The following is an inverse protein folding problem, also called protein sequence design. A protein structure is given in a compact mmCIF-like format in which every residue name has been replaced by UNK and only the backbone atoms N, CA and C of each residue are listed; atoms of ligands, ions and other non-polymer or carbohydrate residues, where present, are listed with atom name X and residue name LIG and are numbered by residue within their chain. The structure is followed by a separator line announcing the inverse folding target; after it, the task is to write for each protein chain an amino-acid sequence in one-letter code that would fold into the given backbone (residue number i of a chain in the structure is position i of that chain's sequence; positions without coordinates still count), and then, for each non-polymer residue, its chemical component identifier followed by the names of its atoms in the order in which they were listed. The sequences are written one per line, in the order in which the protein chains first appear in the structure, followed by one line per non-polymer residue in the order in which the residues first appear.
data_IF_795149806626
#
_entry.id   IF_795149806626
#
_cell.length_a   1.000
_cell.length_b   1.000
_cell.length_c   1.000
_cell.angle_alpha   90.00
_cell.angle_beta   90.00
_cell.angle_gamma   90.00
#
_symmetry.space_group_name_H-M   'P 1'
#
loop_
_entity.id
_entity.type
_entity.pdbx_description
1 polymer ?
#
# COMPACT_ATOMS: atom_id res chain seq x y z
N UNK A 1 1.13 7.64 27.80
CA UNK A 1 2.39 7.05 27.28
C UNK A 1 1.95 7.73 25.80
N UNK A 2 3.08 8.55 24.92
CA UNK A 2 2.82 8.85 23.77
C UNK A 2 3.42 7.86 22.77
N UNK A 3 2.63 7.04 21.77
CA UNK A 3 3.60 5.92 20.89
C UNK A 3 4.45 6.05 20.12
N UNK A 4 5.78 6.12 20.51
CA UNK A 4 6.91 6.49 19.18
C UNK A 4 6.22 6.67 18.41
N UNK A 5 6.50 7.55 17.04
CA UNK A 5 6.37 7.54 16.12
C UNK A 5 7.44 5.95 14.96
N UNK A 6 6.55 5.12 14.42
CA UNK A 6 7.51 4.32 13.56
C UNK A 6 8.84 4.92 13.11
N UNK A 7 8.93 6.10 12.34
CA UNK A 7 10.19 6.47 11.84
C UNK A 7 11.41 6.79 13.53
N UNK A 8 10.81 6.53 14.40
CA UNK A 8 11.67 6.90 15.61
C UNK A 8 11.75 5.34 15.89
N UNK A 9 10.94 4.75 15.96
CA UNK A 9 11.18 2.94 16.19
C UNK A 9 12.15 2.37 15.57
N UNK A 10 11.76 2.34 14.08
CA UNK A 10 12.89 1.69 12.91
C UNK A 10 14.25 2.70 13.22
N UNK A 11 14.54 3.74 13.31
CA UNK A 11 15.83 4.36 13.48
C UNK A 11 16.60 4.14 14.57
N UNK A 12 15.77 3.80 15.74
CA UNK A 12 16.08 3.34 16.78
C UNK A 12 16.94 1.98 17.18
N UNK A 13 15.50 1.44 16.57
CA UNK A 13 16.47 -0.48 16.25
C UNK A 13 17.89 -0.13 15.40
N UNK A 14 17.69 0.03 14.09
CA UNK A 14 18.49 -0.11 13.61
C UNK A 14 19.84 0.93 13.85
N UNK A 15 19.65 1.66 14.75
CA UNK A 15 21.20 2.48 15.10
C UNK A 15 21.43 1.57 16.61
N UNK A 16 20.75 1.06 17.66
CA UNK A 16 21.18 0.25 17.98
C UNK A 16 21.87 -1.01 17.46
N UNK A 17 21.08 -1.82 16.77
CA UNK A 17 21.90 -2.84 15.86
C UNK A 17 22.70 -2.73 15.39
N UNK A 18 23.03 -1.31 14.82
CA UNK A 18 24.73 -1.31 14.16
C UNK A 18 25.92 -0.95 15.37
N UNK A 19 25.23 -0.34 16.49
CA UNK A 19 26.09 0.60 17.31
C UNK A 19 26.57 -1.29 17.91
N UNK A 20 26.06 -2.21 18.31
CA UNK A 20 25.74 -3.27 18.57
C UNK A 20 27.32 -3.81 18.15
N UNK A 21 27.01 -4.53 16.55
CA UNK A 21 28.08 -4.96 15.65
C UNK A 21 29.24 -3.97 15.70
N UNK A 22 29.16 -2.70 15.66
CA UNK A 22 30.51 -2.06 15.96
C UNK A 22 31.14 -2.02 16.97
N UNK A 23 30.59 -2.35 18.19
CA UNK A 23 31.37 -2.61 19.69
C UNK A 23 31.81 -3.84 19.57
N UNK A 24 31.14 -4.50 19.32
CA UNK A 24 31.14 -6.03 19.34
C UNK A 24 32.79 -6.52 18.18
N UNK A 25 32.63 -5.68 17.12
CA UNK A 25 33.66 -6.26 16.50
C UNK A 25 35.16 -5.24 17.20
N UNK A 26 35.20 -3.78 17.31
CA UNK A 26 35.77 -3.59 17.97
C UNK A 26 36.32 -3.76 19.09
N UNK A 27 35.41 -4.70 20.13
CA UNK A 27 36.18 -5.23 20.88
C UNK A 27 37.30 -6.43 20.72
N UNK A 28 36.44 -7.37 19.69
CA UNK A 28 37.45 -8.58 19.20
C UNK A 28 38.57 -8.05 18.67
N UNK A 29 38.77 -6.78 17.98
CA UNK A 29 39.86 -6.33 17.36
C UNK A 29 40.52 -6.26 18.41
N UNK A 30 40.59 -5.12 19.40
CA UNK A 30 41.44 -5.13 20.42
C UNK A 30 41.60 -6.08 21.40
N UNK A 31 40.56 -7.10 21.39
CA UNK A 31 41.27 -8.30 22.00
C UNK A 31 42.29 -9.19 21.21
N UNK A 32 42.30 -9.41 20.02
CA UNK A 32 42.94 -9.99 19.22
C UNK A 32 44.39 -9.01 19.06
N UNK A 33 44.32 -7.92 19.02
CA UNK A 33 45.65 -7.33 19.28
C UNK A 33 46.59 -7.51 20.51
N UNK A 34 45.64 -7.58 21.91
CA UNK A 34 46.75 -7.89 22.74
C UNK A 34 47.01 -8.93 23.19
N UNK A 35 46.14 -10.05 22.69
CA UNK A 35 46.38 -11.42 22.32
C UNK A 35 47.36 -11.82 21.85
N UNK A 36 47.98 -10.98 20.34
CA UNK A 36 48.95 -11.02 19.74
C UNK A 36 50.74 -10.55 20.17
N UNK A 37 49.97 -9.17 20.73
CA UNK A 37 51.26 -8.92 21.90
C UNK A 37 51.76 -9.89 22.62
N UNK A 38 50.75 -10.55 23.79
CA UNK A 38 51.09 -11.61 24.75
C UNK A 38 51.90 -12.65 23.76
N UNK A 39 51.39 -13.22 22.63
CA UNK A 39 51.94 -14.49 22.53
C UNK A 39 53.43 -13.98 21.63
N UNK A 40 53.90 -12.75 20.86
CA UNK A 40 54.77 -12.25 20.59
C UNK A 40 56.04 -12.43 21.84
N UNK A 41 55.55 -11.34 23.07
CA UNK A 41 56.32 -11.21 24.09
C UNK A 41 56.77 -12.87 24.92
N UNK A 42 55.47 -13.66 24.75
CA UNK A 42 56.18 -14.77 25.22
C UNK A 42 56.97 -16.20 24.45
N UNK A 43 56.90 -15.72 22.79
CA UNK A 43 58.13 -16.29 21.99
C UNK A 43 59.28 -15.92 22.25
N UNK A 44 59.59 -14.53 22.53
CA UNK A 44 60.45 -13.59 22.64
C UNK A 44 61.42 -14.17 23.69
N UNK A 45 60.54 -14.33 25.05
CA UNK A 45 61.03 -14.59 26.47
C UNK A 45 61.69 -16.07 26.02
N UNK A 46 60.98 -17.49 26.10
CA UNK A 46 60.89 -18.36 25.61
C UNK A 46 62.38 -18.29 24.85
N UNK A 47 62.56 -18.06 23.65
CA UNK A 47 63.77 -17.83 22.95
C UNK A 47 64.98 -17.88 23.52
N UNK A 48 64.41 -16.56 24.66
CA UNK A 48 65.68 -16.04 25.33
C UNK A 48 65.93 -16.92 26.49
N UNK A 49 65.20 -17.38 26.84
CA UNK A 49 64.89 -18.76 28.22
C UNK A 49 65.72 -20.01 27.83
N UNK A 50 65.73 -20.35 26.37
CA UNK A 50 66.32 -21.17 25.62
C UNK A 50 68.09 -20.65 25.38
N UNK A 51 68.38 -19.53 25.25
CA UNK A 51 69.27 -19.22 24.82
C UNK A 51 70.15 -18.78 26.22
N UNK A 52 69.82 -18.86 27.29
CA UNK A 52 70.33 -18.62 28.35
C UNK A 52 70.88 -20.27 29.48
N UNK A 53 69.77 -20.82 28.94
CA UNK A 53 69.63 -22.34 29.28
C UNK A 53 70.83 -23.23 28.40
N UNK A 54 71.71 -22.95 27.23
CA UNK A 54 72.35 -22.98 26.13
C UNK A 54 73.97 -22.49 26.42
N UNK A 55 73.84 -21.65 27.41
CA UNK A 55 74.81 -20.98 27.51
C UNK A 55 75.32 -21.54 28.83
N UNK A 56 74.95 -21.83 30.00
CA UNK A 56 74.56 -22.70 31.46
C UNK A 56 75.26 -23.80 31.19
N UNK A 57 74.19 -24.70 30.35
CA UNK A 57 74.63 -26.19 30.29
C UNK A 57 76.27 -26.09 29.45
N UNK A 58 76.73 -25.18 29.01
CA UNK A 58 78.06 -25.49 28.20
C UNK A 58 79.59 -25.20 29.20
N UNK A 59 78.75 -24.41 30.53
CA UNK A 59 79.58 -24.21 31.53
C UNK A 59 80.32 -25.22 32.71
N UNK A 60 80.78 -26.12 32.14
CA UNK A 60 80.71 -27.66 32.61
C UNK A 60 82.04 -27.16 33.67
N UNK A 61 83.30 -26.16 34.17
CA UNK A 61 83.75 -25.48 34.53
C UNK A 61 83.54 -24.48 35.39
N UNK A 62 84.23 -24.73 36.79
CA UNK A 62 84.16 -23.10 37.61
C UNK A 62 84.74 -21.84 36.52
N UNK A 63 85.71 -22.25 35.85
CA UNK A 63 86.02 -21.05 34.95
C UNK A 63 85.51 -20.71 33.71
N UNK A 64 84.60 -21.67 33.06
CA UNK A 64 83.98 -21.73 32.32
C UNK A 64 83.05 -20.74 32.94
N UNK A 65 82.14 -21.28 34.34
CA UNK A 65 80.98 -20.36 35.01
C UNK A 65 81.58 -18.99 35.37
N UNK A 66 82.08 -18.83 35.65
CA UNK A 66 83.12 -17.39 35.61
C UNK A 66 82.80 -16.24 34.38
N UNK A 67 82.93 -16.77 33.30
CA UNK A 67 82.95 -16.24 32.16
C UNK A 67 81.34 -16.15 31.48
N UNK A 68 80.05 -16.80 32.04
CA UNK A 68 78.77 -16.54 31.93
C UNK A 68 78.34 -15.18 31.52
N UNK A 69 78.64 -14.65 33.03
CA UNK A 69 77.91 -13.32 33.18
C UNK A 69 78.26 -12.45 31.82
N UNK A 70 79.81 -12.54 31.63
CA UNK A 70 80.06 -11.37 30.16
C UNK A 70 79.78 -12.21 28.93
N UNK A 71 79.39 -13.53 28.57
CA UNK A 71 79.01 -14.32 27.72
C UNK A 71 77.19 -13.74 27.55
N UNK A 72 76.50 -13.35 28.83
CA UNK A 72 75.04 -13.31 28.75
C UNK A 72 75.00 -11.44 28.12
N UNK A 73 75.89 -10.84 28.94
CA UNK A 73 75.93 -9.47 28.50
C UNK A 73 76.14 -9.04 27.50
N UNK A 74 77.17 -9.65 26.77
CA UNK A 74 77.50 -9.44 25.39
C UNK A 74 75.79 -10.24 23.93
N UNK A 75 75.23 -11.39 24.89
CA UNK A 75 74.23 -11.94 24.01
C UNK A 75 73.38 -10.64 23.82
N UNK A 76 73.29 -10.09 25.18
CA UNK A 76 71.84 -9.33 25.74
C UNK A 76 72.38 -7.58 24.95
N UNK A 77 73.31 -7.25 24.12
CA UNK A 77 73.84 -6.10 23.34
C UNK A 77 72.54 -5.82 22.58
N UNK A 78 72.01 -5.10 22.56
CA UNK A 78 70.77 -4.29 21.58
C UNK A 78 69.70 -4.87 22.09
N UNK A 79 68.98 -5.17 23.07
CA UNK A 79 67.90 -6.13 23.78
C UNK A 79 67.72 -5.04 24.55
N UNK A 80 67.42 -3.41 24.71
CA UNK A 80 67.12 -2.88 26.02
C UNK A 80 66.17 -2.57 27.08
N UNK A 81 64.82 -3.48 26.21
CA UNK A 81 64.23 -3.89 27.11
C UNK A 81 63.91 -4.91 28.09
N UNK A 82 65.03 -5.96 27.62
CA UNK A 82 65.08 -7.16 28.44
C UNK A 82 66.42 -7.16 29.69
N UNK A 83 65.61 -8.14 30.50
CA UNK A 83 66.41 -8.27 31.60
C UNK A 83 66.26 -9.84 32.52
N UNK A 84 67.75 -10.14 32.42
CA UNK A 84 67.86 -11.84 32.95
C UNK A 84 68.69 -11.53 34.17
N UNK A 85 68.33 -12.35 35.16
CA UNK A 85 68.51 -12.49 36.58
C UNK A 85 68.68 -13.79 36.44
N UNK A 86 69.97 -14.53 37.12
CA UNK A 86 70.27 -15.93 37.87
C UNK A 86 69.86 -16.07 39.29
N UNK A 87 69.41 -16.90 39.63
CA UNK A 87 69.71 -16.81 41.13
C UNK A 87 69.78 -18.01 41.81
N UNK A 88 70.61 -18.51 42.71
CA UNK A 88 70.83 -19.42 43.34
C UNK A 88 69.78 -20.61 44.38
N UNK A 89 70.08 -21.56 44.83
CA UNK A 89 68.60 -22.12 45.62
C UNK A 89 68.49 -21.45 46.87
N UNK A 90 69.77 -20.70 47.03
CA UNK A 90 69.42 -19.64 48.72
C UNK A 90 68.67 -18.58 48.33
N UNK A 91 68.26 -18.19 46.71
CA UNK A 91 67.94 -16.96 46.54
C UNK A 91 68.76 -15.75 46.68
N UNK A 92 70.08 -15.78 46.38
CA UNK A 92 70.69 -14.96 46.68
C UNK A 92 71.09 -14.35 44.62
N UNK A 93 71.37 -13.63 44.18
CA UNK A 93 71.45 -12.91 43.15
C UNK A 93 73.15 -13.06 42.51
N UNK A 94 72.88 -14.35 41.76
CA UNK A 94 74.48 -14.56 40.79
C UNK A 94 74.70 -13.78 39.76
N UNK A 95 74.17 -13.25 39.22
CA UNK A 95 73.85 -12.40 37.97
C UNK A 95 72.88 -11.57 37.88
N UNK A 96 72.88 -10.48 37.34
CA UNK A 96 71.89 -9.65 36.47
C UNK A 96 72.08 -8.56 36.02
N UNK A 97 71.89 -8.80 34.49
CA UNK A 97 71.92 -7.89 33.36
C UNK A 97 71.51 -6.14 34.03
N UNK A 98 70.16 -6.54 34.78
CA UNK A 98 69.70 -5.16 35.36
C UNK A 98 68.88 -5.19 36.53
N UNK A 99 69.36 -4.20 37.76
CA UNK A 99 68.87 -3.99 38.57
C UNK A 99 66.93 -4.06 39.15
N UNK A 100 66.29 -4.82 38.76
CA UNK A 100 64.69 -5.02 38.68
C UNK A 100 64.23 -5.53 40.19
N UNK A 101 63.15 -4.17 40.50
CA UNK A 101 62.89 -5.06 41.85
C UNK A 101 61.34 -6.12 41.26
N UNK A 102 61.97 -7.37 41.92
CA UNK A 102 60.90 -8.45 41.54
C UNK A 102 59.54 -8.36 42.15
N UNK A 103 58.39 -8.80 42.39
CA UNK A 103 57.41 -8.67 43.37
C UNK A 103 57.80 -9.77 44.21
N UNK A 104 57.49 -9.94 45.06
CA UNK A 104 57.99 -11.18 46.29
C UNK A 104 57.18 -12.47 45.64
N UNK A 105 56.43 -12.72 44.88
CA UNK A 105 55.36 -13.27 44.61
C UNK A 105 56.38 -14.11 43.82
N UNK A 106 57.27 -13.56 42.86
CA UNK A 106 58.15 -13.88 41.45
C UNK A 106 58.50 -14.95 41.53
N UNK A 107 59.46 -15.24 42.60
CA UNK A 107 60.25 -16.07 42.95
C UNK A 107 59.32 -17.27 43.68
N UNK A 108 58.35 -16.90 44.58
CA UNK A 108 57.77 -17.98 45.62
C UNK A 108 56.94 -18.93 44.40
N UNK A 109 56.31 -18.67 43.33
CA UNK A 109 55.57 -19.41 42.98
C UNK A 109 56.04 -20.70 41.78
N UNK A 110 55.53 -21.65 41.87
CA UNK A 110 56.08 -22.59 41.17
C UNK A 110 56.85 -22.54 39.61
N UNK A 111 57.90 -22.83 39.55
CA UNK A 111 58.26 -22.68 38.11
C UNK A 111 57.87 -23.20 37.10
N UNK A 112 56.50 -23.77 36.81
CA UNK A 112 56.07 -23.88 35.62
C UNK A 112 55.18 -22.47 34.52
N UNK A 113 56.10 -22.96 33.84
CA UNK A 113 55.61 -22.32 32.55
C UNK A 113 54.69 -21.05 32.40
N UNK A 114 54.58 -20.32 33.68
CA UNK A 114 53.32 -19.22 33.79
C UNK A 114 54.24 -18.07 33.22
N UNK A 115 53.54 -16.91 32.46
CA UNK A 115 53.76 -15.78 32.72
C UNK A 115 53.54 -14.89 33.76
N UNK A 116 54.21 -13.59 34.35
CA UNK A 116 53.70 -13.52 35.37
C UNK A 116 54.03 -12.04 34.44
N UNK A 117 52.80 -11.07 34.69
CA UNK A 117 52.77 -9.66 34.45
C UNK A 117 52.73 -8.69 35.58
N UNK A 118 53.47 -8.06 36.08
CA UNK A 118 53.44 -6.78 37.20
C UNK A 118 53.48 -5.50 36.78
N UNK A 119 53.49 -4.75 37.43
CA UNK A 119 53.70 -2.89 36.90
C UNK A 119 54.49 -2.36 38.14
N UNK A 120 55.46 -1.62 37.75
CA UNK A 120 56.31 -0.85 38.82
C UNK A 120 55.90 0.16 38.64
N UNK A 121 55.16 1.47 39.29
CA UNK A 121 54.68 2.78 38.41
C UNK A 121 54.41 2.86 37.10
N UNK A 122 54.96 3.60 35.97
CA UNK A 122 54.40 3.92 35.14
C UNK A 122 54.88 2.04 34.23
N UNK A 123 56.19 1.48 34.36
CA UNK A 123 56.48 0.50 33.83
C UNK A 123 55.58 -1.08 33.70
N UNK A 124 55.48 -1.59 32.85
CA UNK A 124 55.07 -2.80 32.70
C UNK A 124 56.10 -4.02 32.30
N UNK A 125 56.00 -4.73 33.10
CA UNK A 125 56.72 -6.16 33.25
C UNK A 125 56.16 -7.08 32.76
N UNK A 126 56.61 -8.17 32.07
CA UNK A 126 55.78 -9.54 31.56
C UNK A 126 57.45 -10.57 31.97
N UNK A 127 57.35 -11.44 32.84
CA UNK A 127 58.68 -12.41 33.11
C UNK A 127 58.47 -13.73 32.78
N UNK A 128 59.19 -14.44 32.89
CA UNK A 128 59.49 -16.18 32.70
C UNK A 128 60.18 -16.48 33.66
N UNK A 129 60.17 -17.35 34.29
CA UNK A 129 61.37 -17.72 35.15
C UNK A 129 61.41 -19.36 34.78
N UNK A 130 62.47 -20.17 35.18
CA UNK A 130 62.54 -21.60 35.20
C UNK A 130 63.83 -22.28 36.08
N UNK A 131 64.01 -23.20 36.48
CA UNK A 131 65.06 -23.68 37.09
C UNK A 131 65.89 -23.82 36.02
N UNK A 132 67.34 -24.12 35.93
CA UNK A 132 68.33 -24.69 35.11
C UNK A 132 69.19 -25.49 35.99
N UNK A 133 69.50 -26.61 35.28
CA UNK A 133 70.76 -27.09 35.59
C UNK A 133 72.09 -26.41 34.80
N UNK A 134 73.18 -26.62 35.55
CA UNK A 134 74.42 -26.04 35.13
C UNK A 134 75.35 -26.92 34.40
N UNK A 135 76.43 -26.24 33.53
CA UNK A 135 77.34 -27.75 33.29
C UNK A 135 77.75 -28.42 34.33
N UNK A 136 78.53 -27.82 35.95
CA UNK A 136 79.14 -28.00 36.91
C UNK A 136 78.21 -28.44 37.91
N UNK A 137 76.98 -29.15 37.42
CA UNK A 137 76.19 -29.77 38.53
C UNK A 137 75.02 -28.97 39.39
N UNK A 138 75.20 -27.68 39.31
CA UNK A 138 74.42 -26.61 40.68
C UNK A 138 73.53 -26.20 39.49
N UNK A 139 72.17 -25.93 40.11
CA UNK A 139 70.79 -25.74 40.11
C UNK A 139 70.48 -23.91 40.05
N UNK A 140 70.38 -23.49 39.29
CA UNK A 140 70.24 -21.79 39.21
C UNK A 140 68.50 -21.39 38.27
N UNK A 141 67.81 -20.81 39.09
CA UNK A 141 66.84 -20.43 38.62
C UNK A 141 66.86 -19.05 37.55
N UNK A 142 66.76 -19.27 36.46
CA UNK A 142 67.42 -18.36 35.51
C UNK A 142 65.37 -17.65 35.42
N UNK A 143 65.08 -15.90 35.76
CA UNK A 143 64.39 -14.71 35.48
C UNK A 143 64.66 -13.88 34.14
N UNK A 144 63.55 -14.12 32.98
CA UNK A 144 63.98 -13.48 31.55
C UNK A 144 62.54 -12.84 32.14
N UNK A 145 62.95 -11.26 32.26
CA UNK A 145 61.93 -10.26 32.11
C UNK A 145 61.85 -9.05 31.01
N UNK A 146 60.84 -9.01 30.01
CA UNK A 146 61.01 -8.10 29.39
C UNK A 146 59.99 -6.58 29.58
N UNK A 147 60.71 -5.83 29.77
CA UNK A 147 60.17 -4.30 29.58
C UNK A 147 58.66 -4.13 28.36
N UNK A 148 57.27 -4.21 28.97
CA UNK A 148 56.26 -3.93 28.03
C UNK A 148 55.59 -2.86 27.90
N UNK A 149 55.81 -1.94 28.53
CA UNK A 149 55.29 -0.47 28.31
C UNK A 149 55.34 0.09 27.07
N UNK A 150 56.22 -0.18 26.22
CA UNK A 150 55.77 0.66 25.03
C UNK A 150 54.72 -0.09 24.41
N UNK A 151 55.10 -1.38 24.28
CA UNK A 151 53.19 -2.37 24.19
C UNK A 151 52.01 -1.97 24.89
N UNK A 152 51.96 -1.63 26.42
CA UNK A 152 50.96 -1.27 26.68
C UNK A 152 50.25 -0.03 26.32
N UNK A 153 51.33 1.37 26.34
CA UNK A 153 50.98 2.47 25.76
C UNK A 153 50.20 2.60 24.45
N UNK A 154 50.75 1.86 23.69
CA UNK A 154 50.30 1.17 21.84
C UNK A 154 48.73 0.35 22.16
N UNK A 155 48.66 0.03 23.05
CA UNK A 155 47.46 -0.90 23.60
C UNK A 155 46.42 0.17 24.02
N UNK A 156 47.06 0.89 24.91
CA UNK A 156 45.91 1.94 25.20
C UNK A 156 45.38 3.32 24.41
N UNK A 157 46.58 3.72 23.86
CA UNK A 157 46.07 4.68 22.59
C UNK A 157 45.36 3.83 21.65
N UNK A 158 45.54 2.51 21.39
CA UNK A 158 44.54 1.93 20.11
C UNK A 158 43.54 1.79 20.33
N UNK A 159 43.25 1.27 21.77
CA UNK A 159 41.88 0.87 22.55
C UNK A 159 40.98 2.09 22.41
N UNK A 160 41.57 3.26 22.52
CA UNK A 160 41.48 4.81 22.31
C UNK A 160 40.79 4.79 21.00
N UNK A 161 41.77 5.18 20.68
CA UNK A 161 41.62 5.24 18.66
C UNK A 161 40.25 4.67 18.23
N UNK A 162 40.70 3.00 18.94
CA UNK A 162 38.98 2.48 18.15
C UNK A 162 37.57 2.68 18.59
N UNK A 163 38.04 3.36 19.99
CA UNK A 163 36.21 3.63 20.36
C UNK A 163 36.06 4.84 20.06
N UNK A 164 37.23 6.28 19.63
CA UNK A 164 36.63 6.72 18.87
C UNK A 164 36.26 6.78 17.64
N UNK A 165 36.57 5.83 16.47
CA UNK A 165 36.31 5.63 15.41
C UNK A 165 34.87 5.04 15.16
N UNK A 166 34.82 4.02 16.51
CA UNK A 166 33.54 3.15 16.12
C UNK A 166 32.46 4.18 16.74
N UNK A 167 32.94 5.20 17.81
CA UNK A 167 31.61 6.28 18.43
C UNK A 167 31.34 6.89 17.13
N UNK A 168 32.21 7.76 15.71
CA UNK A 168 32.02 8.58 15.14
C UNK A 168 31.40 7.59 13.81
N UNK A 169 31.42 6.53 13.75
CA UNK A 169 30.60 5.45 13.00
C UNK A 169 29.36 5.10 13.30
N UNK A 170 29.34 4.71 14.27
CA UNK A 170 27.97 4.93 14.68
C UNK A 170 26.87 6.07 14.98
N UNK A 171 27.43 7.19 15.16
CA UNK A 171 27.10 8.28 15.35
C UNK A 171 26.59 8.45 13.69
N UNK A 172 27.34 8.65 12.75
CA UNK A 172 27.18 8.67 11.44
C UNK A 172 25.90 8.01 10.92
N UNK A 173 26.35 6.79 11.32
CA UNK A 173 24.89 5.75 10.63
C UNK A 173 23.74 6.11 11.18
N UNK A 174 23.50 6.06 12.30
CA UNK A 174 22.30 6.42 12.99
C UNK A 174 21.80 7.25 12.14
N UNK A 175 22.88 8.54 12.08
CA UNK A 175 22.12 9.89 11.25
C UNK A 175 21.70 9.68 10.08
N UNK A 176 22.38 9.20 9.30
CA UNK A 176 22.32 8.60 7.48
C UNK A 176 20.99 7.61 8.02
N UNK A 177 21.22 7.14 8.92
CA UNK A 177 19.59 5.59 9.00
C UNK A 177 18.34 6.82 9.34
N UNK A 178 18.65 7.95 9.78
CA UNK A 178 17.64 8.34 10.24
C UNK A 178 17.02 9.05 9.44
N UNK A 179 18.18 9.72 8.59
CA UNK A 179 17.77 10.71 7.17
C UNK A 179 16.74 10.02 6.32
N UNK A 180 17.44 8.30 5.96
CA UNK A 180 16.62 7.69 5.02
C UNK A 180 15.48 7.36 5.78
N UNK A 181 15.57 7.00 6.39
CA UNK A 181 13.64 6.90 6.97
C UNK A 181 12.66 7.78 6.90
N UNK A 182 13.38 9.54 7.70
CA UNK A 182 12.31 10.56 7.52
C UNK A 182 12.07 10.81 5.96
N UNK A 183 12.92 10.80 5.14
CA UNK A 183 12.59 11.25 3.83
C UNK A 183 11.78 10.07 2.97
N UNK A 184 12.12 8.68 3.38
CA UNK A 184 11.46 7.49 2.84
C UNK A 184 10.08 7.06 3.39
N UNK A 185 9.40 7.96 4.27
CA UNK A 185 8.08 8.12 4.95
C UNK A 185 7.80 8.79 4.99
N UNK A 186 7.98 9.83 4.07
CA UNK A 186 7.24 11.41 3.81
C UNK A 186 6.30 11.35 3.34
N UNK A 187 6.31 10.73 1.95
CA UNK A 187 4.89 10.27 1.20
C UNK A 187 4.08 10.16 1.67
N UNK A 188 4.35 8.50 2.30
CA UNK A 188 3.32 8.49 3.50
C UNK A 188 2.23 9.01 4.28
N UNK A 189 3.02 10.24 5.03
CA UNK A 189 2.54 11.27 5.70
C UNK A 189 1.45 12.11 4.86
N UNK A 190 2.07 12.40 3.62
CA UNK A 190 1.28 13.40 1.96
C UNK A 190 -0.05 12.58 2.26
N UNK A 191 -0.13 11.26 1.86
CA UNK A 191 -1.12 10.30 1.71
C UNK A 191 -1.96 10.36 2.98
N UNK A 192 -1.95 10.68 4.45
CA UNK A 192 -2.66 10.49 5.39
C UNK A 192 -3.02 12.09 5.42
N UNK A 193 -2.68 13.21 5.24
CA UNK A 193 -2.80 14.17 4.99
C UNK A 193 -4.22 14.78 3.99
N UNK A 194 -3.74 13.78 3.20
CA UNK A 194 -4.46 14.41 1.86
C UNK A 194 -6.02 13.33 2.51
N UNK A 195 -5.81 12.41 2.95
CA UNK A 195 -7.00 11.18 3.12
C UNK A 195 -7.67 11.90 4.28
N UNK A 196 -7.45 12.58 5.33
CA UNK A 196 -8.14 13.31 6.59
C UNK A 196 -8.83 14.33 5.88
N UNK A 197 -7.73 15.41 4.94
CA UNK A 197 -8.86 16.64 4.38
C UNK A 197 -9.17 16.48 3.48
N UNK A 198 -9.67 15.12 2.77
CA UNK A 198 -10.92 14.80 1.78
C UNK A 198 -12.23 15.31 2.27
N UNK A 199 -13.06 15.77 1.29
CA UNK A 199 -14.21 16.06 1.64
C UNK A 199 -15.46 16.50 0.44
N UNK A 200 -16.33 16.08 0.05
CA UNK A 200 -16.82 16.51 -0.98
C UNK A 200 -16.63 17.60 -2.22
N UNK A 201 -15.93 18.74 -1.62
CA UNK A 201 -15.60 19.68 -2.65
C UNK A 201 -13.91 20.06 -2.59
N UNK A 202 -13.26 18.40 -2.56
CA UNK A 202 -12.02 18.72 -2.46
C UNK A 202 -11.92 17.71 -3.33
N UNK A 203 -12.20 16.83 -4.38
CA UNK A 203 -11.94 15.68 -4.44
C UNK A 203 -11.17 15.37 -5.65
N UNK A 204 -10.90 16.61 -6.12
CA UNK A 204 -9.77 17.27 -7.20
C UNK A 204 -8.25 17.11 -6.92
N UNK A 205 -8.22 16.84 -5.76
CA UNK A 205 -6.63 16.76 -5.61
C UNK A 205 -6.29 15.53 -5.50
N UNK A 206 -4.86 15.68 -6.26
CA UNK A 206 -4.23 14.23 -6.66
C UNK A 206 -2.90 13.82 -5.71
N UNK A 207 -2.11 12.64 -5.28
CA UNK A 207 -1.24 12.66 -4.99
C UNK A 207 0.06 12.93 -6.75
N UNK A 208 1.62 13.26 -6.12
CA UNK A 208 2.07 13.85 -7.54
C UNK A 208 2.50 12.25 -7.76
N UNK A 209 2.98 11.94 -8.67
CA UNK A 209 3.36 10.44 -9.30
C UNK A 209 5.07 10.53 -9.60
N UNK A 210 5.54 11.81 -9.46
CA UNK A 210 6.67 11.78 -10.02
C UNK A 210 7.73 11.67 -8.89
N UNK A 211 8.38 11.09 -8.99
CA UNK A 211 9.60 11.21 -7.75
C UNK A 211 9.26 10.29 -6.65
N UNK A 212 8.51 9.34 -6.38
CA UNK A 212 8.34 8.56 -5.93
C UNK A 212 9.19 7.43 -5.49
N UNK A 213 9.47 6.37 -5.07
CA UNK A 213 9.84 4.55 -4.70
C UNK A 213 8.94 4.25 -5.36
N UNK A 214 9.02 3.33 -6.30
CA UNK A 214 8.29 1.98 -7.32
C UNK A 214 7.27 1.92 -6.08
N UNK A 215 7.39 1.54 -4.90
CA UNK A 215 6.70 0.80 -3.94
C UNK A 215 5.29 2.08 -3.55
N UNK A 216 5.79 2.64 -3.35
CA UNK A 216 5.09 3.39 -2.82
C UNK A 216 4.21 4.47 -4.71
N UNK A 217 4.90 4.26 -5.65
CA UNK A 217 4.09 4.80 -6.74
C UNK A 217 2.74 3.95 -7.18
N UNK A 218 2.73 2.83 -6.78
CA UNK A 218 1.83 1.50 -7.15
C UNK A 218 0.65 1.90 -6.47
N UNK A 219 1.04 2.46 -4.64
CA UNK A 219 0.24 3.11 -3.88
C UNK A 219 -0.61 4.37 -4.01
N UNK A 220 0.14 5.06 -4.68
CA UNK A 220 -0.27 6.60 -4.91
C UNK A 220 -1.29 6.64 -6.16
N UNK A 221 -0.80 5.62 -7.25
CA UNK A 221 -1.83 5.31 -8.46
C UNK A 221 -2.92 5.06 -8.25
N UNK A 222 -3.34 3.71 -7.17
CA UNK A 222 -4.19 3.22 -6.79
C UNK A 222 -4.93 3.83 -5.89
N UNK A 223 -4.50 4.61 -5.24
CA UNK A 223 -5.38 6.00 -3.96
C UNK A 223 -5.85 7.01 -5.51
N UNK A 224 -4.87 7.76 -6.00
CA UNK A 224 -5.55 8.16 -7.62
C UNK A 224 -7.10 7.35 -7.98
N UNK A 225 -7.23 6.80 -8.32
CA UNK A 225 -7.91 5.89 -9.29
C UNK A 225 -8.78 5.68 -8.20
N UNK A 226 -8.84 5.53 -6.97
CA UNK A 226 -10.12 5.32 -6.46
C UNK A 226 -10.50 7.12 -6.27
N UNK A 227 -9.44 7.94 -6.03
CA UNK A 227 -10.01 9.46 -6.02
C UNK A 227 -11.06 9.68 -7.46
N UNK A 228 -10.68 9.12 -8.76
CA UNK A 228 -11.21 9.33 -9.64
C UNK A 228 -12.76 8.80 -9.48
N UNK A 229 -12.40 7.50 -8.86
CA UNK A 229 -13.79 6.94 -8.43
C UNK A 229 -15.03 7.70 -7.73
N UNK A 230 -14.51 7.72 -6.91
CA UNK A 230 -15.03 8.82 -6.05
C UNK A 230 -15.69 10.12 -6.18
N UNK A 231 -15.15 11.08 -7.07
CA UNK A 231 -15.07 12.25 -7.47
C UNK A 231 -16.69 12.01 -8.70
N UNK A 232 -16.40 10.91 -9.43
CA UNK A 232 -17.55 10.16 -10.38
C UNK A 232 -18.49 10.47 -10.19
N UNK A 233 -18.43 9.59 -9.16
CA UNK A 233 -19.56 9.20 -8.35
C UNK A 233 -20.21 10.27 -7.80
N UNK A 234 -19.34 11.53 -6.48
CA UNK A 234 -20.25 12.68 -6.49
C UNK A 234 -20.90 13.56 -7.30
N UNK A 235 -20.10 13.63 -8.59
CA UNK A 235 -20.31 14.51 -9.91
C UNK A 235 -21.91 14.11 -9.91
N UNK A 236 -22.31 12.29 -10.73
CA UNK A 236 -23.30 11.74 -10.83
C UNK A 236 -24.36 12.16 -9.95
N UNK A 237 -24.16 11.83 -8.54
CA UNK A 237 -25.07 11.87 -7.14
C UNK A 237 -25.75 13.43 -7.66
N UNK A 238 -24.62 14.79 -7.26
CA UNK A 238 -24.72 16.34 -7.45
C UNK A 238 -25.58 16.42 -8.68
N UNK A 239 -25.14 15.79 -10.20
CA UNK A 239 -26.39 16.32 -10.64
C UNK A 239 -27.99 15.64 -11.39
N UNK A 240 -28.08 14.26 -10.68
CA UNK A 240 -29.22 13.71 -10.27
C UNK A 240 -29.62 14.33 -9.39
N UNK A 241 -29.14 14.76 -7.97
CA UNK A 241 -30.04 15.60 -7.21
C UNK A 241 -30.26 17.05 -7.55
N UNK A 242 -29.70 18.04 -8.75
CA UNK A 242 -29.78 19.12 -9.13
C UNK A 242 -31.12 18.97 -10.17
N UNK A 243 -30.68 17.75 -10.80
CA UNK A 243 -32.01 17.36 -12.03
C UNK A 243 -33.57 16.91 -11.47
N UNK A 244 -33.50 16.42 -10.01
CA UNK A 244 -34.64 16.13 -9.30
C UNK A 244 -35.25 17.64 -8.52
N UNK A 245 -34.29 18.58 -8.13
CA UNK A 245 -34.94 19.38 -7.90
C UNK A 245 -36.01 20.26 -8.57
N UNK A 246 -35.34 20.11 -9.82
CA UNK A 246 -35.50 21.41 -11.26
C UNK A 246 -36.82 20.39 -11.62
N UNK A 247 -36.76 19.44 -11.68
CA UNK A 247 -38.24 18.67 -12.62
C UNK A 247 -39.00 18.75 -11.33
N UNK A 248 -39.15 18.80 -10.35
CA UNK A 248 -40.13 19.05 -8.68
C UNK A 248 -40.75 20.15 -8.76
N UNK A 249 -39.96 20.91 -8.66
CA UNK A 249 -40.31 22.53 -8.99
C UNK A 249 -41.04 22.73 -9.70
N UNK A 250 -41.03 22.51 -11.07
CA UNK A 250 -42.38 22.74 -12.07
C UNK A 250 -43.76 22.61 -11.12
N UNK A 251 -44.15 20.96 -11.42
CA UNK A 251 -45.40 20.65 -11.12
C UNK A 251 -45.58 21.32 -9.97
N UNK A 252 -44.87 21.11 -8.87
CA UNK A 252 -45.03 21.90 -7.86
C UNK A 252 -45.93 22.98 -7.47
N UNK A 253 -45.05 24.17 -8.48
CA UNK A 253 -45.42 25.38 -8.13
C UNK A 253 -46.62 25.72 -9.22
N UNK A 254 -46.64 24.61 -10.44
CA UNK A 254 -48.19 24.71 -11.39
C UNK A 254 -49.49 24.33 -10.25
N UNK A 255 -49.38 23.59 -9.50
CA UNK A 255 -50.32 23.19 -8.20
C UNK A 255 -50.04 23.89 -7.50
N UNK A 256 -49.33 25.04 -6.82
CA UNK A 256 -50.03 25.87 -5.95
C UNK A 256 -50.57 27.00 -6.51
N UNK A 257 -50.09 27.00 -7.73
CA UNK A 257 -50.58 28.08 -8.56
C UNK A 257 -51.76 28.15 -8.97
N UNK A 258 -52.35 27.06 -9.28
CA UNK A 258 -53.24 26.94 -9.64
C UNK A 258 -54.44 26.78 -8.23
N UNK A 259 -53.98 26.15 -6.93
CA UNK A 259 -54.95 26.42 -6.02
C UNK A 259 -54.79 28.11 -5.12
N UNK A 260 -54.09 28.26 -5.73
CA UNK A 260 -53.67 30.06 -5.39
C UNK A 260 -55.22 30.49 -5.94
N UNK A 261 -55.24 30.30 -7.19
CA UNK A 261 -56.08 31.13 -8.20
C UNK A 261 -57.57 30.48 -8.22
N UNK A 262 -57.31 29.12 -7.37
CA UNK A 262 -59.06 28.73 -7.52
C UNK A 262 -59.42 29.31 -5.75
N UNK A 263 -58.57 30.00 -4.88
CA UNK A 263 -58.81 30.33 -4.36
C UNK A 263 -58.89 31.87 -3.64
N UNK A 264 -58.20 32.29 -5.30
CA UNK A 264 -58.46 34.04 -5.17
C UNK A 264 -60.00 34.55 -5.16
N UNK A 265 -60.43 33.94 -5.98
CA UNK A 265 -62.31 34.18 -6.35
C UNK A 265 -63.52 33.12 -6.02
N UNK A 266 -64.46 33.09 -5.82
CA UNK A 266 -65.59 32.18 -5.20
C UNK A 266 -65.84 31.70 -6.70
N UNK A 267 -66.12 30.40 -6.85
CA UNK A 267 -66.11 29.67 -8.27
C UNK A 267 -67.64 28.90 -8.15
N UNK A 268 -67.94 27.82 -9.31
CA UNK A 268 -69.09 27.34 -9.25
C UNK A 268 -68.33 26.27 -8.99
N UNK A 269 -69.26 25.26 -8.27
CA UNK A 269 -68.94 23.65 -7.57
C UNK A 269 -67.70 22.78 -9.18
N UNK A 270 -68.59 23.16 -10.12
CA UNK A 270 -68.09 22.41 -11.46
C UNK A 270 -66.92 22.94 -11.72
N UNK A 271 -66.50 24.18 -11.55
CA UNK A 271 -65.17 25.07 -11.34
C UNK A 271 -64.04 24.54 -10.51
N UNK A 272 -64.61 24.19 -9.73
CA UNK A 272 -63.67 23.75 -8.39
C UNK A 272 -63.50 21.96 -8.93
N UNK A 273 -64.67 21.47 -8.68
CA UNK A 273 -64.35 19.80 -10.02
C UNK A 273 -63.21 19.54 -10.95
N UNK A 274 -63.36 20.68 -11.45
CA UNK A 274 -62.23 20.92 -13.12
C UNK A 274 -60.81 20.92 -11.97
N UNK A 275 -60.74 21.91 -11.69
CA UNK A 275 -59.27 22.30 -10.98
C UNK A 275 -59.17 21.31 -9.99
N UNK A 276 -59.68 20.38 -9.16
CA UNK A 276 -59.37 19.44 -8.24
C UNK A 276 -59.23 18.28 -9.29
N UNK A 277 -59.55 17.86 -10.42
CA UNK A 277 -59.44 16.61 -11.11
C UNK A 277 -58.34 17.16 -12.02
N UNK A 278 -57.86 17.82 -12.30
CA UNK A 278 -56.53 18.83 -12.73
C UNK A 278 -54.96 18.16 -11.58
N UNK A 279 -55.47 18.88 -10.44
CA UNK A 279 -54.99 18.59 -9.08
C UNK A 279 -54.55 16.98 -9.25
N UNK A 280 -55.15 16.00 -9.29
CA UNK A 280 -55.31 14.80 -8.86
C UNK A 280 -54.70 14.36 -9.89
N UNK A 281 -54.20 14.53 -11.12
CA UNK A 281 -53.44 14.24 -12.51
C UNK A 281 -52.52 14.38 -12.26
N UNK A 282 -51.91 15.47 -11.85
CA UNK A 282 -50.73 15.97 -11.93
C UNK A 282 -50.01 15.33 -10.47
N UNK A 283 -50.63 15.15 -9.07
CA UNK A 283 -50.01 14.32 -8.30
C UNK A 283 -49.95 12.93 -8.68
N UNK A 284 -50.56 12.14 -9.83
CA UNK A 284 -50.51 10.84 -9.80
C UNK A 284 -49.23 11.13 -10.92
N UNK A 285 -49.03 11.92 -11.59
CA UNK A 285 -47.97 11.94 -12.78
C UNK A 285 -46.84 12.17 -11.59
N UNK A 286 -46.96 13.06 -10.47
CA UNK A 286 -45.47 13.16 -9.37
C UNK A 286 -45.52 11.68 -9.01
N UNK A 287 -46.00 10.82 -8.54
CA UNK A 287 -46.26 10.09 -8.10
C UNK A 287 -45.46 8.94 -8.62
N UNK A 288 -45.59 8.82 -10.06
CA UNK A 288 -44.90 8.18 -11.33
C UNK A 288 -43.64 8.52 -11.26
N UNK A 289 -43.24 9.82 -11.58
CA UNK A 289 -42.13 10.31 -11.81
C UNK A 289 -41.27 10.04 -10.61
N UNK A 290 -42.00 9.92 -9.06
CA UNK A 290 -40.94 9.53 -7.98
C UNK A 290 -40.06 8.13 -8.49
N UNK A 291 -41.65 7.37 -8.32
CA UNK A 291 -41.28 6.11 -8.66
C UNK A 291 -40.36 5.78 -9.84
N UNK A 292 -40.00 6.66 -10.94
CA UNK A 292 -39.04 6.16 -11.84
C UNK A 292 -38.01 6.85 -11.45
N UNK A 293 -37.70 7.74 -10.48
CA UNK A 293 -36.64 8.34 -10.44
C UNK A 293 -35.88 6.95 -9.16
N UNK A 294 -36.60 6.62 -7.69
CA UNK A 294 -36.04 5.96 -7.21
C UNK A 294 -35.85 4.38 -7.75
N UNK A 295 -36.53 4.11 -9.44
CA UNK A 295 -36.20 2.77 -9.53
C UNK A 295 -34.93 3.28 -10.23
N UNK A 296 -34.26 4.00 -10.94
CA UNK A 296 -33.18 4.53 -11.56
C UNK A 296 -32.09 4.59 -10.22
N UNK A 297 -32.51 4.85 -9.36
CA UNK A 297 -31.23 5.36 -8.08
C UNK A 297 -31.31 3.77 -7.76
N UNK A 298 -32.06 3.15 -7.91
CA UNK A 298 -31.61 1.29 -7.31
C UNK A 298 -31.22 0.84 -8.48
N UNK A 299 -31.29 0.96 -9.61
CA UNK A 299 -30.74 0.09 -10.69
C UNK A 299 -29.08 0.82 -10.93
N UNK A 300 -28.69 1.84 -10.88
CA UNK A 300 -27.14 2.85 -10.46
C UNK A 300 -26.64 2.16 -9.58
N UNK A 301 -26.97 1.78 -8.46
CA UNK A 301 -26.47 1.52 -7.02
C UNK A 301 -26.27 -0.33 -7.53
N UNK A 302 -26.65 -1.06 -8.09
CA UNK A 302 -26.87 -2.44 -8.46
C UNK A 302 -27.85 -3.15 -7.37
N UNK A 303 -28.87 -2.13 -6.63
CA UNK A 303 -29.58 -2.98 -5.92
C UNK A 303 -31.05 -3.22 -6.52
N UNK A 304 -31.31 -3.30 -7.17
CA UNK A 304 -32.08 -3.89 -8.17
C UNK A 304 -32.40 -5.54 -7.85
N UNK A 305 -33.15 -6.26 -7.57
CA UNK A 305 -33.10 -7.37 -7.33
C UNK A 305 -34.16 -8.29 -8.30
N UNK A 306 -33.28 -8.80 -9.13
CA UNK A 306 -34.35 -9.74 -10.28
C UNK A 306 -34.68 -11.09 -9.97
N UNK A 307 -36.33 -10.93 -10.34
CA UNK A 307 -36.66 -12.16 -10.15
C UNK A 307 -36.95 -12.75 -11.63
N UNK A 308 -35.39 -13.44 -12.23
CA UNK A 308 -35.55 -13.99 -13.63
C UNK A 308 -36.43 -15.40 -13.77
N UNK A 309 -37.78 -15.28 -14.60
CA UNK A 309 -38.38 -16.50 -15.45
C UNK A 309 -38.09 -16.30 -16.65
N UNK A 310 -38.67 -17.16 -16.84
CA UNK A 310 -39.05 -18.08 -18.67
C UNK A 310 -39.59 -16.69 -18.95
N UNK A 311 -39.82 -15.71 -20.01
CA UNK A 311 -40.59 -14.98 -20.53
C UNK A 311 -40.57 -15.05 -21.78
N UNK A 312 -41.97 -14.82 -22.25
CA UNK A 312 -42.25 -14.98 -23.58
C UNK A 312 -42.76 -13.59 -23.88
N UNK A 313 -41.80 -13.02 -24.84
CA UNK A 313 -41.96 -11.52 -25.01
C UNK A 313 -43.17 -11.43 -26.48
N UNK A 314 -43.53 -12.52 -27.28
CA UNK A 314 -44.58 -12.06 -28.11
C UNK A 314 -46.03 -11.71 -27.34
N UNK A 315 -46.46 -12.95 -26.14
CA UNK A 315 -47.56 -12.57 -25.08
C UNK A 315 -47.46 -11.43 -24.75
N UNK A 316 -45.77 -11.38 -23.73
CA UNK A 316 -46.42 -9.65 -23.45
C UNK A 316 -46.40 -8.53 -24.15
N UNK A 317 -46.03 -8.50 -25.35
CA UNK A 317 -45.96 -7.63 -26.86
C UNK A 317 -47.74 -7.73 -27.01
N UNK A 318 -48.71 -8.82 -27.18
CA UNK A 318 -49.88 -8.63 -27.47
C UNK A 318 -50.59 -7.66 -26.13
N UNK A 319 -50.20 -8.69 -25.35
CA UNK A 319 -51.18 -7.55 -23.75
C UNK A 319 -50.96 -5.97 -23.84
N UNK A 320 -49.21 -5.51 -24.54
CA UNK A 320 -49.69 -4.20 -24.40
C UNK A 320 -50.16 -3.78 -25.90
N UNK A 321 -50.15 -4.61 -26.59
CA UNK A 321 -51.03 -3.63 -27.61
C UNK A 321 -52.23 -3.63 -27.43
N UNK A 322 -53.15 -5.15 -26.68
CA UNK A 322 -54.24 -5.08 -26.23
C UNK A 322 -54.72 -3.16 -25.55
N UNK A 323 -53.97 -3.34 -24.65
CA UNK A 323 -53.98 -2.25 -23.58
C UNK A 323 -53.39 -0.98 -24.39
N UNK A 324 -52.68 -0.60 -24.81
CA UNK A 324 -52.76 0.74 -25.67
C UNK A 324 -53.42 0.77 -27.05
N UNK A 325 -54.51 -0.19 -27.15
CA UNK A 325 -54.94 0.21 -28.54
C UNK A 325 -55.85 0.97 -28.98
N UNK A 326 -56.87 1.25 -27.73
CA UNK A 326 -58.15 2.25 -27.24
C UNK A 326 -57.38 3.53 -27.86
N UNK A 327 -55.70 4.24 -27.11
CA UNK A 327 -55.09 5.48 -27.25
C UNK A 327 -54.38 5.25 -28.60
N UNK A 328 -53.98 4.24 -28.92
CA UNK A 328 -53.61 3.93 -30.37
C UNK A 328 -54.56 5.01 -31.76
N UNK A 329 -55.98 4.28 -31.32
CA UNK A 329 -56.85 4.72 -32.45
C UNK A 329 -57.50 5.58 -31.92
N UNK A 330 -57.34 6.37 -31.08
CA UNK A 330 -57.60 7.57 -30.90
C UNK A 330 -56.95 9.16 -31.36
N UNK A 331 -55.80 8.39 -31.95
CA UNK A 331 -54.47 9.02 -32.23
C UNK A 331 -54.56 8.56 -33.92
N UNK A 332 -55.03 7.62 -34.25
CA UNK A 332 -55.26 7.25 -35.80
C UNK A 332 -54.09 6.47 -35.87
N UNK A 333 -53.42 5.86 -34.47
CA UNK A 333 -52.42 4.63 -35.22
C UNK A 333 -52.55 3.31 -35.02
N UNK A 334 -52.13 2.48 -36.22
CA UNK A 334 -52.53 0.94 -36.11
C UNK A 334 -50.88 0.36 -35.49
N UNK A 335 -51.24 -0.17 -34.34
CA UNK A 335 -50.39 -1.79 -33.74
C UNK A 335 -50.03 -2.24 -34.28
N UNK A 336 -49.34 -2.97 -34.34
CA UNK A 336 -48.70 -4.51 -34.92
C UNK A 336 -47.84 -5.19 -34.55
N UNK A 337 -47.95 -6.46 -34.44
CA UNK A 337 -46.81 -7.66 -33.58
C UNK A 337 -46.17 -8.46 -34.24
N UNK A 338 -45.21 -8.47 -34.87
CA UNK A 338 -44.75 -9.17 -35.74
C UNK A 338 -43.40 -10.27 -34.85
N UNK A 339 -43.54 -12.08 -35.49
CA UNK A 339 -42.60 -12.73 -34.76
C UNK A 339 -42.58 -13.07 -33.36
N UNK A 340 -41.89 -13.47 -32.61
CA UNK A 340 -41.65 -14.53 -31.10
C UNK A 340 -40.52 -14.49 -30.66
N UNK A 341 -39.99 -14.12 -29.42
CA UNK A 341 -39.02 -14.40 -29.02
C UNK A 341 -39.22 -14.63 -27.52
N UNK A 342 -38.22 -15.67 -26.71
CA UNK A 342 -38.42 -15.30 -25.49
C UNK A 342 -36.98 -15.65 -24.82
N UNK A 343 -37.45 -14.80 -23.25
CA UNK A 343 -35.45 -14.61 -22.84
C UNK A 343 -36.14 -14.99 -20.86
N UNK A 344 -35.05 -15.11 -21.03
CA UNK A 344 -34.93 -15.52 -19.33
C UNK A 344 -34.61 -14.07 -18.30
N UNK A 345 -36.21 -13.30 -17.54
CA UNK A 345 -35.66 -12.00 -16.67
C UNK A 345 -36.79 -11.61 -16.11
N UNK A 346 -36.70 -10.80 -15.48
CA UNK A 346 -37.97 -10.28 -14.60
C UNK A 346 -39.15 -9.53 -15.37
N UNK A 347 -40.11 -10.31 -15.75
CA UNK A 347 -41.36 -9.91 -16.11
C UNK A 347 -42.02 -8.81 -15.75
N UNK A 348 -42.09 -8.20 -14.89
CA UNK A 348 -42.58 -7.19 -14.31
C UNK A 348 -41.62 -5.81 -15.26
N UNK A 349 -40.24 -5.93 -14.87
CA UNK A 349 -39.49 -4.63 -15.79
C UNK A 349 -39.44 -5.00 -16.76
N UNK A 350 -39.28 -6.38 -18.09
CA UNK A 350 -39.08 -6.60 -19.03
C UNK A 350 -40.40 -5.85 -20.29
N UNK A 351 -41.80 -5.95 -19.60
CA UNK A 351 -43.20 -5.36 -19.74
C UNK A 351 -43.10 -3.63 -19.62
N UNK A 352 -42.42 -3.36 -18.29
CA UNK A 352 -42.29 -2.14 -18.29
C UNK A 352 -41.18 -1.37 -19.37
N UNK A 353 -40.31 -1.77 -19.85
CA UNK A 353 -39.04 -1.36 -20.88
C UNK A 353 -39.88 -1.65 -22.44
N UNK A 354 -41.15 -2.74 -22.35
CA UNK A 354 -41.42 -2.76 -23.83
C UNK A 354 -42.43 -1.52 -23.53
N UNK A 355 -43.15 -1.32 -22.49
CA UNK A 355 -44.29 -0.34 -22.10
C UNK A 355 -43.91 1.15 -22.70
N UNK A 356 -42.97 1.42 -21.84
CA UNK A 356 -42.05 2.49 -22.35
C UNK A 356 -41.89 2.91 -23.93
N UNK A 357 -41.33 1.66 -24.55
CA UNK A 357 -41.02 1.75 -25.93
C UNK A 357 -42.29 2.10 -26.46
N UNK A 358 -43.27 1.73 -26.28
CA UNK A 358 -44.73 1.28 -27.30
C UNK A 358 -45.22 2.43 -27.16
N UNK A 359 -45.54 3.53 -25.50
CA UNK A 359 -45.79 4.84 -25.57
C UNK A 359 -45.04 5.60 -25.62
N UNK A 360 -43.80 5.75 -26.02
CA UNK A 360 -42.65 6.46 -26.84
C UNK A 360 -43.23 6.56 -28.24
N UNK A 361 -43.17 5.28 -28.75
CA UNK A 361 -43.31 5.02 -30.23
C UNK A 361 -44.83 5.61 -30.64
N UNK A 362 -45.65 5.18 -29.79
CA UNK A 362 -47.42 5.80 -29.99
C UNK A 362 -47.14 7.28 -30.41
N UNK A 363 -46.23 8.16 -28.91
CA UNK A 363 -46.44 9.36 -28.76
C UNK A 363 -46.12 10.06 -29.50
N UNK A 364 -45.19 9.90 -30.69
CA UNK A 364 -44.19 10.29 -31.86
C UNK A 364 -44.62 9.70 -33.10
N UNK A 365 -45.33 9.04 -33.01
CA UNK A 365 -45.89 8.81 -34.30
C UNK A 365 -46.90 9.72 -35.07
N UNK A 366 -47.03 9.86 -36.54
CA UNK A 366 -48.11 10.69 -36.66
C UNK A 366 -49.33 9.82 -36.96
N UNK A 367 -50.71 10.83 -37.29
CA UNK A 367 -51.68 10.13 -37.63
C UNK A 367 -51.91 9.39 -38.69
N UNK A 368 -52.26 7.98 -38.69
CA UNK A 368 -51.90 6.94 -39.93
C UNK A 368 -50.77 6.31 -40.25
N UNK A 369 -50.19 6.21 -39.29
CA UNK A 369 -48.89 5.60 -38.51
C UNK A 369 -48.83 4.15 -38.67
N UNK A 370 -48.08 2.99 -38.82
CA UNK A 370 -48.42 1.75 -38.16
C UNK A 370 -46.96 1.80 -37.30
N UNK A 371 -47.10 1.74 -36.10
CA UNK A 371 -45.67 1.04 -34.91
C UNK A 371 -45.67 -0.38 -34.92
N UNK A 372 -44.64 -1.13 -35.35
CA UNK A 372 -44.33 -2.78 -34.95
C UNK A 372 -43.53 -2.90 -34.02
N UNK A 373 -44.43 -3.50 -33.49
CA UNK A 373 -43.07 -4.58 -32.01
C UNK A 373 -42.80 -5.92 -33.22
N UNK A 374 -41.30 -5.89 -33.51
CA UNK A 374 -40.83 -7.22 -33.98
C UNK A 374 -39.91 -8.08 -32.83
N UNK A 375 -40.08 -9.45 -33.07
CA UNK A 375 -39.53 -10.27 -31.92
C UNK A 375 -38.97 -10.62 -33.03
N UNK A 376 -37.62 -11.37 -32.40
CA UNK A 376 -36.72 -12.48 -32.82
C UNK A 376 -36.01 -13.23 -32.06
N UNK A 377 -35.30 -13.96 -32.73
CA UNK A 377 -33.73 -14.50 -31.87
C UNK A 377 -32.71 -14.28 -33.22
N UNK A 378 -31.77 -14.02 -32.60
CA UNK A 378 -30.03 -14.38 -32.93
C UNK A 378 -29.35 -15.22 -32.35
N UNK A 379 -28.03 -15.48 -32.96
CA UNK A 379 -27.04 -16.29 -32.32
C UNK A 379 -26.61 -15.72 -30.60
N UNK A 380 -26.72 -14.51 -30.60
CA UNK A 380 -26.43 -13.52 -29.57
C UNK A 380 -27.46 -13.84 -28.06
N UNK A 381 -29.09 -13.74 -28.89
CA UNK A 381 -30.03 -13.95 -28.22
C UNK A 381 -31.60 -13.33 -28.67
N UNK A 382 -32.45 -13.00 -27.47
CA UNK A 382 -33.43 -12.35 -27.82
C UNK A 382 -33.62 -11.38 -28.18
N UNK A 383 -34.15 -10.49 -29.41
CA UNK A 383 -34.47 -9.11 -29.94
C UNK A 383 -35.83 -8.88 -30.02
N UNK A 384 -35.42 -7.80 -29.40
CA UNK A 384 -37.13 -6.85 -29.42
C UNK A 384 -36.80 -5.82 -30.07
N UNK A 385 -37.66 -5.26 -31.11
CA UNK A 385 -37.57 -3.93 -31.99
C UNK A 385 -38.99 -3.57 -32.04
N UNK A 386 -38.78 -1.90 -31.96
CA UNK A 386 -40.37 -1.28 -31.59
C UNK A 386 -39.73 0.09 -32.71
N UNK A 387 -40.64 -0.16 -33.84
CA UNK A 387 -40.39 0.82 -35.19
C UNK A 387 -41.65 1.55 -34.83
N UNK A 388 -41.34 3.00 -34.94
CA UNK A 388 -42.57 3.99 -36.17
C UNK A 388 -41.92 4.57 -36.39
N UNK A 389 -42.94 5.17 -37.31
CA UNK A 389 -42.56 6.32 -38.38
C UNK A 389 -41.98 8.03 -37.42
N UNK A 390 -41.40 8.34 -37.89
CA UNK A 390 -40.59 9.74 -37.58
C UNK A 390 -39.28 9.63 -37.52
N UNK A 391 -38.41 11.19 -37.55
CA UNK A 391 -37.13 11.06 -37.35
C UNK A 391 -36.61 11.73 -36.29
N UNK A 392 -35.27 11.26 -36.29
CA UNK A 392 -34.61 11.89 -34.77
C UNK A 392 -33.12 12.12 -35.46
N UNK A 393 -32.88 13.89 -34.87
CA UNK A 393 -31.96 14.08 -35.58
C UNK A 393 -30.24 13.11 -35.13
N UNK A 394 -29.10 13.00 -36.08
CA UNK A 394 -28.55 12.89 -35.64
C UNK A 394 -27.44 12.86 -34.23
N UNK A 395 -27.29 13.78 -33.99
CA UNK A 395 -27.20 14.81 -32.97
C UNK A 395 -28.07 14.20 -31.74
N UNK A 396 -29.17 13.79 -31.62
CA UNK A 396 -30.02 13.16 -30.15
C UNK A 396 -29.90 12.13 -30.35
N UNK A 397 -29.90 10.61 -31.13
CA UNK A 397 -29.28 9.93 -30.81
C UNK A 397 -28.32 9.24 -29.88
N UNK A 398 -27.17 10.30 -29.33
CA UNK A 398 -26.39 9.34 -28.39
C UNK A 398 -26.71 9.96 -27.09
N UNK A 399 -27.77 10.86 -27.05
CA UNK A 399 -27.91 11.29 -25.82
C UNK A 399 -29.72 10.85 -25.46
N UNK A 400 -30.81 10.54 -25.94
CA UNK A 400 -31.58 9.26 -25.94
C UNK A 400 -32.18 8.84 -24.91
N UNK A 401 -31.18 7.91 -24.11
CA UNK A 401 -31.20 7.32 -22.97
C UNK A 401 -30.63 8.16 -21.89
N UNK A 402 -29.91 9.00 -21.90
CA UNK A 402 -29.97 9.86 -20.80
C UNK A 402 -30.83 10.28 -19.85
N UNK A 403 -30.88 10.72 -18.69
CA UNK A 403 -31.75 11.19 -17.69
C UNK A 403 -32.86 12.47 -18.22
N UNK A 404 -33.95 12.79 -18.15
CA UNK A 404 -34.45 14.09 -18.40
C UNK A 404 -34.33 14.90 -19.92
N UNK A 405 -33.67 14.07 -20.74
CA UNK A 405 -33.32 14.31 -22.08
C UNK A 405 -34.82 14.44 -22.92
N UNK A 406 -34.93 15.35 -23.29
CA UNK A 406 -35.96 15.30 -24.28
C UNK A 406 -35.40 16.59 -25.70
N UNK A 407 -35.58 16.08 -26.90
CA UNK A 407 -35.36 16.36 -27.99
C UNK A 407 -35.90 17.95 -28.60
N UNK A 408 -36.89 17.78 -27.27
CA UNK A 408 -37.91 19.07 -28.06
C UNK A 408 -38.19 19.89 -26.55
N UNK A 409 -37.58 21.56 -26.51
CA UNK A 409 -37.57 21.97 -25.31
C UNK A 409 -39.57 22.83 -25.63
N UNK A 410 -39.67 22.74 -26.74
CA UNK A 410 -41.10 23.37 -26.17
C UNK A 410 -42.31 22.30 -26.08
N UNK A 411 -42.13 21.10 -26.35
CA UNK A 411 -42.45 19.78 -25.53
C UNK A 411 -42.62 19.28 -24.22
N UNK A 412 -41.58 19.90 -23.74
CA UNK A 412 -41.48 20.15 -22.13
C UNK A 412 -42.48 21.06 -21.33
N UNK A 413 -42.84 22.03 -22.25
CA UNK A 413 -43.56 22.87 -21.53
C UNK A 413 -45.53 22.46 -21.81
N UNK A 414 -45.71 21.27 -22.69
CA UNK A 414 -46.89 20.74 -22.82
C UNK A 414 -46.89 19.64 -21.52
N UNK A 415 -46.51 19.42 -20.47
CA UNK A 415 -46.43 18.14 -19.87
C UNK A 415 -46.27 16.97 -20.15
N UNK A 416 -46.16 16.80 -21.58
CA UNK A 416 -45.69 15.40 -22.14
C UNK A 416 -44.69 14.42 -22.20
N UNK A 417 -44.42 14.11 -20.80
CA UNK A 417 -42.92 13.32 -20.75
C UNK A 417 -41.95 13.57 -20.24
N UNK A 418 -41.47 13.45 -18.62
CA UNK A 418 -40.66 13.94 -18.16
C UNK A 418 -38.87 13.61 -18.50
N UNK A 419 -38.65 12.66 -19.55
CA UNK A 419 -37.26 12.08 -20.04
C UNK A 419 -36.98 10.93 -19.43
N UNK A 420 -37.56 10.22 -18.63
CA UNK A 420 -37.11 9.28 -17.49
C UNK A 420 -37.42 8.04 -18.45
N UNK A 421 -38.49 7.62 -19.49
CA UNK A 421 -38.86 7.27 -19.94
C UNK A 421 -37.54 5.58 -20.76
N UNK A 422 -36.91 5.87 -21.55
CA UNK A 422 -35.53 5.64 -22.01
C UNK A 422 -35.01 5.29 -21.51
N UNK A 423 -34.28 6.37 -20.18
CA UNK A 423 -33.23 6.04 -19.38
C UNK A 423 -34.02 4.53 -18.62
N UNK A 424 -35.16 4.70 -18.42
CA UNK A 424 -35.79 3.09 -17.70
C UNK A 424 -35.70 2.32 -18.27
N UNK A 425 -35.71 2.12 -19.43
CA UNK A 425 -35.57 0.82 -20.43
C UNK A 425 -33.89 0.74 -20.66
N UNK A 426 -33.10 1.28 -20.72
CA UNK A 426 -31.80 1.46 -20.83
C UNK A 426 -31.42 0.72 -19.79
N UNK A 427 -31.67 0.91 -18.03
CA UNK A 427 -31.33 0.01 -16.88
C UNK A 427 -31.88 -0.91 -16.85
N UNK A 428 -33.24 -1.18 -17.64
CA UNK A 428 -33.78 -2.39 -17.29
C UNK A 428 -32.97 -3.70 -18.06
N UNK A 429 -32.89 -3.19 -19.08
CA UNK A 429 -31.75 -3.94 -20.53
C UNK A 429 -30.61 -4.39 -19.81
N UNK A 430 -29.68 -3.14 -19.14
CA UNK A 430 -28.23 -3.36 -18.46
C UNK A 430 -28.39 -4.52 -17.43
N UNK A 431 -29.36 -4.01 -16.25
CA UNK A 431 -30.16 -5.17 -15.50
C UNK A 431 -30.05 -6.73 -15.70
N UNK A 432 -30.41 -6.54 -17.13
CA UNK A 432 -30.67 -7.97 -17.74
C UNK A 432 -29.66 -8.40 -18.59
N UNK A 433 -27.90 -8.13 -18.57
CA UNK A 433 -26.87 -7.99 -19.24
C UNK A 433 -27.29 -8.14 -21.04
N UNK A 434 -28.18 -6.84 -21.26
CA UNK A 434 -28.49 -6.24 -22.30
C UNK A 434 -28.10 -5.13 -22.72
N UNK A 435 -28.34 -5.22 -23.89
CA UNK A 435 -27.79 -4.06 -24.93
C UNK A 435 -29.11 -3.07 -25.91
N UNK A 436 -29.30 -2.11 -25.60
CA UNK A 436 -30.44 -1.12 -26.24
C UNK A 436 -29.39 -0.50 -27.51
N UNK A 437 -30.12 -0.27 -28.87
CA UNK A 437 -29.76 0.95 -29.51
C UNK A 437 -30.53 1.73 -30.17
N UNK A 438 -30.59 2.81 -30.38
CA UNK A 438 -31.41 3.73 -31.33
C UNK A 438 -30.97 3.91 -32.97
N UNK A 439 -31.75 3.98 -33.68
CA UNK A 439 -31.42 4.24 -35.10
C UNK A 439 -32.46 4.90 -35.99
N UNK A 440 -32.43 6.05 -36.43
CA UNK A 440 -32.81 6.55 -37.36
C UNK A 440 -32.78 7.13 -38.67
N UNK A 441 -33.20 6.20 -39.94
CA UNK A 441 -33.13 6.11 -40.95
C UNK A 441 -34.19 6.83 -42.04
N UNK A 442 -34.21 7.96 -42.49
CA UNK A 442 -35.68 8.53 -43.39
C UNK A 442 -36.82 8.38 -42.61
N UNK A 443 -37.80 8.18 -42.53
CA UNK A 443 -39.15 8.42 -42.09
C UNK A 443 -39.33 7.80 -40.53
N UNK A 444 -37.94 6.46 -40.76
CA UNK A 444 -38.50 5.67 -39.62
C UNK A 444 -37.32 5.30 -38.80
N UNK A 445 -38.17 5.19 -37.61
CA UNK A 445 -37.14 4.86 -35.97
C UNK A 445 -37.29 3.94 -35.59
N UNK A 446 -36.16 2.99 -34.96
CA UNK A 446 -35.89 2.02 -34.54
C UNK A 446 -35.23 2.14 -33.56
N UNK A 447 -35.94 1.35 -32.21
CA UNK A 447 -35.17 0.67 -30.60
C UNK A 447 -35.15 -0.87 -30.83
N UNK A 448 -33.63 -0.64 -30.94
CA UNK A 448 -33.51 -2.38 -30.62
C UNK A 448 -32.78 -2.47 -29.49
N UNK A 449 -33.71 -3.77 -28.38
CA UNK A 449 -33.39 -4.05 -27.56
C UNK A 449 -32.64 -5.93 -27.94
N UNK A 450 -31.45 -6.03 -27.33
CA UNK A 450 -31.08 -7.47 -27.70
C UNK A 450 -30.58 -8.11 -25.91
N UNK A 451 -31.05 -9.29 -25.59
CA UNK A 451 -31.45 -9.54 -24.47
C UNK A 451 -30.66 -11.32 -24.80
N UNK A 452 -29.87 -11.28 -23.68
CA UNK A 452 -28.63 -12.65 -23.67
C UNK A 452 -29.48 -14.25 -23.78
N UNK A 453 -29.43 -15.61 -24.57
CA UNK A 453 -29.87 -16.22 -24.07
C UNK A 453 -29.20 -17.09 -22.60
N UNK A 454 -29.78 -17.50 -21.88
CA UNK A 454 -28.78 -17.66 -20.88
C UNK A 454 -29.11 -19.93 -21.40
N UNK A 455 -27.91 -19.89 -21.24
CA UNK A 455 -27.30 -21.35 -21.69
C UNK A 455 -27.74 -21.97 -19.97
N UNK A 456 -28.11 -22.60 -19.76
CA UNK A 456 -28.41 -23.27 -18.57
C UNK A 456 -27.07 -23.78 -17.80
N UNK A 457 -26.03 -23.76 -18.69
CA UNK A 457 -24.38 -24.07 -17.71
C UNK A 457 -23.97 -23.18 -16.93
N UNK A 458 -24.11 -21.99 -17.00
CA UNK A 458 -23.39 -20.87 -15.93
C UNK A 458 -23.80 -20.47 -14.79
N UNK A 459 -25.12 -21.60 -14.07
CA UNK A 459 -25.34 -21.47 -12.49
C UNK A 459 -24.48 -21.63 -11.15
N UNK A 460 -23.28 -22.54 -11.72
CA UNK A 460 -22.41 -22.99 -10.71
C UNK A 460 -21.16 -22.43 -10.40
N UNK A 461 -20.99 -21.16 -10.82
CA UNK A 461 -19.71 -19.99 -10.82
C UNK A 461 -19.61 -18.94 -10.19
N UNK A 462 -20.99 -18.71 -9.43
CA UNK A 462 -21.40 -17.39 -8.59
C UNK A 462 -21.66 -17.21 -7.51
N UNK A 463 -21.55 -18.47 -6.76
CA UNK A 463 -21.81 -19.16 -5.38
C UNK A 463 -20.44 -19.69 -4.87
N UNK A 464 -19.80 -18.39 -4.92
CA UNK A 464 -18.56 -18.54 -3.55
C UNK A 464 -17.90 -16.89 -3.46
#
# INVERSE_FOLDING_TARGET
MKAMSLTARVSLLFGLGVTVVLFSLGWLVAWSVDRHFQEMDRHELEGKLALVANLLAKADSPEAMDGVPKELDDALVGHEGLSVTLVDAQGNKWFASRDLDYPAEFFRAPSEHGLTVWREGERGFRGLKTAMATGDGRILTAAIVLDISHHLHFIDAFKKGVAVAMTLAALLTAGLGWLAVHRGLLPLRRMTDLATCLSANRLDQRLPETGLPPEILILAVAFNAMLDRLEDSFRRLSEFSSDIAHELRTPVSNLLTQAQVALAHPRTAAEYHEVLQSSVEEYERLARMIGDMLFLAKADNRLLAINPENVDLSEEAEKLVEFYGILAEEQGIRLEVAGSAATRGDRLMLRRAMSNLLSNAIRHSQAGGTVTIRLGTDSAGAILMVENPGSIPAEHLPRLFDRFYTGDPVRRAGGEGVGLGLAIVRSIVEVHDGVITAMSDGDLTRFVVRLPTFDSHELTHRRD
#
